data_IF_943822689554
#
_entry.id   IF_943822689554
#
_cell.length_a   1.000
_cell.length_b   1.000
_cell.length_c   1.000
_cell.angle_alpha   90.00
_cell.angle_beta   90.00
_cell.angle_gamma   90.00
#
_symmetry.space_group_name_H-M   'P 1'
#
loop_
_entity.id
_entity.type
_entity.pdbx_description
1 polymer ?
#
# COMPACT_ATOMS: atom_id res chain seq x y z
N UNK A 1 2.04 13.93 -0.32
CA UNK A 1 0.83 14.52 -1.30
C UNK A 1 -0.23 13.49 -0.54
N UNK A 2 -1.17 13.89 -0.77
CA UNK A 2 -2.68 12.93 -0.51
C UNK A 2 -3.23 12.64 -1.58
N UNK A 3 -3.42 11.58 -1.57
CA UNK A 3 -3.91 10.96 -2.73
C UNK A 3 -5.55 10.04 -2.24
N UNK A 4 -6.60 10.63 -3.43
CA UNK A 4 -7.61 9.94 -3.14
C UNK A 4 -8.36 8.69 -3.91
N UNK A 5 -9.21 8.31 -3.01
CA UNK A 5 -9.67 7.09 -3.96
C UNK A 5 -11.25 7.09 -3.20
N UNK A 6 -11.91 6.43 -4.43
CA UNK A 6 -13.25 6.23 -4.04
C UNK A 6 -13.89 4.69 -3.73
N UNK A 7 -14.36 4.58 -2.69
CA UNK A 7 -14.53 3.20 -1.95
C UNK A 7 -16.51 3.08 -1.92
N UNK A 8 -16.69 2.34 -2.37
CA UNK A 8 -18.48 2.08 -2.46
C UNK A 8 -18.64 0.70 -1.33
N UNK A 9 -18.62 0.98 -0.29
CA UNK A 9 -19.68 -0.36 0.54
C UNK A 9 -20.78 -0.84 0.78
N UNK A 10 -21.28 -1.68 0.99
CA UNK A 10 -23.06 -2.39 1.22
C UNK A 10 -23.80 -0.94 2.37
N UNK A 11 -24.87 -0.81 2.24
CA UNK A 11 -25.59 -0.20 3.12
C UNK A 11 -25.48 -0.23 4.58
N UNK A 12 -25.58 -2.20 4.59
CA UNK A 12 -24.79 -2.53 6.27
C UNK A 12 -24.00 -1.89 6.84
N UNK A 13 -23.10 -1.93 5.97
CA UNK A 13 -21.46 -1.61 6.62
C UNK A 13 -21.25 0.02 6.83
N UNK A 14 -22.02 0.37 5.71
CA UNK A 14 -21.63 2.10 5.48
C UNK A 14 -22.48 2.51 7.01
N UNK A 15 -24.02 2.12 7.36
CA UNK A 15 -24.28 2.17 7.69
C UNK A 15 -23.67 1.97 9.58
N UNK A 16 -23.06 1.02 9.81
CA UNK A 16 -22.84 0.42 11.05
C UNK A 16 -21.10 1.48 11.41
N UNK A 17 -20.53 1.97 10.09
CA UNK A 17 -19.51 3.00 10.36
C UNK A 17 -19.50 4.60 10.45
N UNK A 18 -21.26 4.75 10.15
CA UNK A 18 -21.76 5.82 10.20
C UNK A 18 -21.98 6.21 11.68
N UNK A 19 -22.86 4.95 12.25
CA UNK A 19 -23.06 5.10 13.79
C UNK A 19 -21.71 5.06 14.34
N UNK A 20 -20.62 4.10 13.99
CA UNK A 20 -19.31 4.46 14.78
C UNK A 20 -18.37 5.80 14.84
N UNK A 21 -18.59 6.76 13.24
CA UNK A 21 -18.27 7.44 13.43
C UNK A 21 -18.69 8.58 14.54
N UNK A 22 -20.23 8.73 14.36
CA UNK A 22 -20.56 9.59 15.19
C UNK A 22 -20.67 9.69 16.86
N UNK A 23 -20.44 8.17 17.25
CA UNK A 23 -20.05 7.92 18.77
C UNK A 23 -18.77 8.61 18.81
N UNK A 24 -18.02 8.93 18.48
CA UNK A 24 -16.54 9.92 18.56
C UNK A 24 -16.58 10.97 17.98
N UNK A 25 -17.70 11.48 17.31
CA UNK A 25 -17.92 12.75 17.10
C UNK A 25 -16.98 13.35 16.02
N UNK A 26 -16.58 11.83 15.00
CA UNK A 26 -15.74 12.46 14.27
C UNK A 26 -16.23 12.66 12.56
N UNK A 27 -16.31 13.26 11.39
CA UNK A 27 -17.38 13.52 9.86
C UNK A 27 -16.37 11.33 9.09
N UNK A 28 -17.69 11.13 9.10
CA UNK A 28 -17.52 9.74 8.52
C UNK A 28 -15.94 9.44 7.64
N UNK A 29 -15.64 10.45 6.95
CA UNK A 29 -14.76 10.00 5.58
C UNK A 29 -13.36 10.29 6.61
N UNK A 30 -13.43 11.24 7.66
CA UNK A 30 -11.83 11.12 8.39
C UNK A 30 -12.12 10.11 8.88
N UNK A 31 -13.09 9.16 9.83
CA UNK A 31 -12.84 7.77 10.42
C UNK A 31 -12.68 6.39 9.34
N UNK A 32 -13.42 6.74 8.57
CA UNK A 32 -12.87 5.57 7.16
C UNK A 32 -10.87 5.86 7.24
N UNK A 33 -10.63 6.76 7.39
CA UNK A 33 -9.52 7.31 6.62
C UNK A 33 -8.64 6.58 8.03
N UNK A 34 -9.23 6.99 8.78
CA UNK A 34 -8.22 6.50 10.27
C UNK A 34 -8.34 4.95 10.17
N UNK A 35 -9.47 4.29 9.79
CA UNK A 35 -9.69 2.48 9.89
C UNK A 35 -9.10 2.21 8.87
N UNK A 36 -8.78 2.72 7.84
CA UNK A 36 -8.04 2.20 6.53
C UNK A 36 -6.44 2.40 6.51
N UNK A 37 -6.43 3.41 7.46
CA UNK A 37 -4.77 3.32 7.74
C UNK A 37 -4.16 2.26 9.02
N UNK A 38 -5.58 2.12 9.76
CA UNK A 38 -4.98 0.86 11.13
C UNK A 38 -5.38 -0.43 10.40
N UNK A 39 -5.70 -0.78 9.19
CA UNK A 39 -5.79 -1.91 8.68
C UNK A 39 -4.38 -2.29 7.89
N UNK A 40 -3.81 -1.18 7.21
CA UNK A 40 -2.48 -1.16 6.55
C UNK A 40 -1.47 -1.16 7.09
N UNK A 41 -1.31 -0.50 8.38
CA UNK A 41 0.12 -0.50 9.23
C UNK A 41 -0.32 -1.62 9.84
N UNK A 42 -1.00 -2.42 10.23
CA UNK A 42 -2.26 -4.22 10.84
C UNK A 42 -1.14 -4.97 9.98
N UNK A 43 -1.23 -4.87 8.90
CA UNK A 43 -1.19 -5.55 7.61
C UNK A 43 0.50 -5.56 6.95
N UNK A 44 0.92 -4.95 7.36
CA UNK A 44 2.19 -4.42 7.19
C UNK A 44 3.12 -5.29 8.50
N UNK A 45 2.24 -5.02 9.60
CA UNK A 45 3.41 -5.48 10.65
C UNK A 45 2.65 -7.32 10.65
N UNK A 46 1.95 -7.97 10.02
CA UNK A 46 1.76 -8.71 9.73
C UNK A 46 2.68 -9.38 8.57
N UNK A 47 3.77 -8.68 7.46
CA UNK A 47 4.40 -8.92 6.21
C UNK A 47 3.05 -9.41 5.10
N UNK A 48 2.13 -8.96 5.17
CA UNK A 48 0.84 -9.23 4.11
C UNK A 48 1.39 -7.89 2.46
N UNK A 49 1.48 -6.96 3.44
CA UNK A 49 1.80 -5.85 2.52
C UNK A 49 3.55 -5.87 1.75
N UNK A 50 3.48 -6.12 0.31
CA UNK A 50 4.69 -5.95 -0.53
C UNK A 50 5.50 -5.35 0.47
N UNK A 51 6.77 -5.14 0.19
CA UNK A 51 7.47 -4.07 0.62
C UNK A 51 7.83 -3.17 -0.69
N UNK A 52 7.51 -1.79 -0.69
CA UNK A 52 7.79 -0.84 -1.64
C UNK A 52 8.73 -1.44 -2.70
N UNK A 53 8.86 -1.50 -4.41
CA UNK A 53 9.69 -1.54 -5.33
C UNK A 53 10.71 -0.27 -4.60
N UNK A 54 11.82 -0.77 -4.45
CA UNK A 54 12.88 0.16 -4.69
C UNK A 54 13.02 0.73 -5.78
N UNK A 55 13.03 1.98 -6.04
CA UNK A 55 12.46 2.39 -7.38
C UNK A 55 14.28 2.17 -7.65
N UNK A 56 14.30 1.14 -8.92
CA UNK A 56 15.17 0.99 -9.49
C UNK A 56 16.40 1.62 -10.28
N UNK A 57 16.68 2.68 -9.68
CA UNK A 57 17.79 3.92 -10.23
C UNK A 57 18.81 2.50 -11.42
N UNK A 58 18.31 2.26 -12.38
CA UNK A 58 19.10 2.46 -13.70
C UNK A 58 20.39 2.11 -13.30
N UNK A 59 21.14 0.78 -12.51
CA UNK A 59 22.39 0.62 -12.44
C UNK A 59 22.63 -0.36 -13.54
N UNK A 60 23.64 -0.19 -14.57
CA UNK A 60 24.03 -0.74 -15.95
C UNK A 60 24.05 -2.18 -15.94
N UNK A 61 23.16 -3.04 -16.85
CA UNK A 61 24.08 -3.96 -17.79
C UNK A 61 25.46 -3.88 -18.30
N UNK A 62 26.25 -3.05 -17.48
CA UNK A 62 27.15 -3.84 -18.38
C UNK A 62 27.91 -5.30 -17.98
N UNK A 63 27.16 -6.60 -18.82
CA UNK A 63 27.44 -7.61 -18.86
C UNK A 63 28.82 -7.79 -19.17
N UNK A 64 29.61 -7.57 -18.27
CA UNK A 64 31.07 -8.46 -18.18
C UNK A 64 30.61 -9.40 -19.14
N UNK A 65 31.44 -9.93 -20.41
CA UNK A 65 31.73 -10.94 -20.84
C UNK A 65 33.10 -11.31 -20.80
N UNK A 66 33.44 -12.07 -19.44
CA UNK A 66 34.76 -13.28 -19.80
C UNK A 66 35.13 -13.72 -20.52
N UNK A 67 36.03 -14.13 -20.97
CA UNK A 67 36.66 -14.06 -22.05
C UNK A 67 36.35 -16.08 -21.88
N UNK A 68 36.84 -16.75 -23.27
CA UNK A 68 37.00 -17.87 -23.88
C UNK A 68 38.42 -17.99 -24.81
N UNK A 69 39.05 -17.95 -24.02
CA UNK A 69 40.69 -18.35 -24.73
C UNK A 69 39.89 -19.70 -25.63
N UNK A 70 40.85 -19.90 -27.06
CA UNK A 70 41.53 -21.15 -27.12
C UNK A 70 41.76 -20.78 -28.99
N UNK A 71 42.79 -20.97 -28.65
CA UNK A 71 43.70 -22.01 -29.79
C UNK A 71 43.53 -22.01 -31.47
N UNK A 72 43.94 -21.53 -32.19
CA UNK A 72 44.78 -22.31 -33.62
C UNK A 72 46.02 -20.98 -34.03
#
# INVERSE_FOLDING_TARGET
>A
MAKRINVTLSDPYHADLQRWAETRGEPLATFATYLLKLAIDEARRAGEIPPEPVPEKTTGKTTKSKGRSTKR
#
